data_IF_026052841259
#
_entry.id   IF_026052841259
#
_cell.length_a   1.000
_cell.length_b   1.000
_cell.length_c   1.000
_cell.angle_alpha   90.00
_cell.angle_beta   90.00
_cell.angle_gamma   90.00
#
_symmetry.space_group_name_H-M   'P 1'
#
loop_
_entity.id
_entity.type
_entity.pdbx_description
1 polymer ?
#
# COMPACT_ATOMS: atom_id res chain seq x y z
N UNK A 1 11.04 -13.72 2.38
CA UNK A 1 10.57 -12.99 1.95
C UNK A 1 8.97 -12.91 2.12
N UNK A 2 8.31 -13.53 1.14
CA UNK A 2 6.73 -13.84 1.11
C UNK A 2 6.45 -14.04 2.57
N UNK A 3 7.34 -14.85 3.13
CA UNK A 3 6.93 -15.23 5.11
C UNK A 3 6.63 -13.89 5.46
N UNK A 4 7.16 -13.33 5.31
CA UNK A 4 7.68 -11.84 6.09
C UNK A 4 5.80 -10.59 5.35
N UNK A 5 5.89 -10.60 4.04
CA UNK A 5 4.65 -10.35 3.29
C UNK A 5 3.40 -10.47 3.72
N UNK A 6 3.22 -12.34 3.51
CA UNK A 6 2.46 -12.51 4.26
C UNK A 6 1.98 -11.93 6.34
N UNK A 7 3.04 -12.16 6.77
CA UNK A 7 2.98 -11.96 8.18
C UNK A 7 2.28 -10.23 8.36
N UNK A 8 2.80 -9.44 7.38
CA UNK A 8 2.23 -7.88 7.72
C UNK A 8 0.94 -7.84 7.27
N UNK A 9 0.58 -8.42 5.79
CA UNK A 9 -0.89 -8.31 5.49
C UNK A 9 -1.68 -9.20 6.35
N UNK A 10 -1.61 -10.24 7.45
CA UNK A 10 -2.10 -10.99 8.18
C UNK A 10 -2.65 -10.38 9.60
N UNK A 11 -1.68 -8.67 9.65
CA UNK A 11 -2.00 -7.89 10.83
C UNK A 11 -3.22 -6.86 10.74
N UNK A 12 -3.48 -7.07 9.22
CA UNK A 12 -4.54 -5.92 9.19
C UNK A 12 -5.84 -6.11 7.99
N UNK A 13 -5.53 -7.58 7.26
CA UNK A 13 -6.35 -8.49 6.07
C UNK A 13 -7.17 -9.29 6.71
N UNK A 14 -8.34 -9.67 6.45
CA UNK A 14 -9.38 -10.49 6.14
C UNK A 14 -8.66 -11.88 5.81
N UNK A 15 -8.68 -12.77 6.95
CA UNK A 15 -7.60 -14.31 6.93
C UNK A 15 -8.21 -15.18 5.43
N UNK A 16 -9.58 -14.81 4.94
CA UNK A 16 -10.35 -15.40 3.75
C UNK A 16 -9.51 -14.53 2.73
N UNK A 17 -9.62 -13.84 2.44
CA UNK A 17 -9.22 -12.41 1.78
C UNK A 17 -7.64 -12.82 0.97
N UNK A 18 -6.58 -13.04 2.58
CA UNK A 18 -5.39 -13.45 2.44
C UNK A 18 -5.21 -14.63 1.80
N UNK A 19 -6.06 -15.63 2.24
CA UNK A 19 -5.68 -16.85 1.66
C UNK A 19 -5.89 -16.81 -0.16
N UNK A 20 -6.94 -16.00 -0.26
CA UNK A 20 -7.05 -15.95 -1.72
C UNK A 20 -5.66 -14.99 -2.80
N UNK A 21 -5.31 -14.22 -1.67
CA UNK A 21 -4.13 -13.50 -1.98
C UNK A 21 -2.99 -14.60 -2.36
N UNK A 22 -2.94 -15.15 -1.51
CA UNK A 22 -1.61 -15.95 -1.36
C UNK A 22 -1.78 -17.20 -2.54
N UNK A 23 -2.85 -17.81 -2.58
CA UNK A 23 -3.84 -19.06 -3.74
C UNK A 23 -3.10 -18.08 -4.81
N UNK A 24 -3.31 -16.83 -5.12
CA UNK A 24 -3.03 -16.02 -6.40
C UNK A 24 -1.74 -15.45 -6.94
N UNK A 25 -1.10 -15.76 -5.78
CA UNK A 25 0.62 -15.07 -5.76
C UNK A 25 0.43 -13.40 -5.63
N UNK A 26 -0.48 -12.88 -5.29
CA UNK A 26 -0.59 -11.19 -5.27
C UNK A 26 0.20 -10.79 -4.09
N UNK A 27 0.55 -11.83 -3.02
CA UNK A 27 1.09 -11.29 -1.64
C UNK A 27 2.25 -10.31 -1.91
N UNK A 28 3.00 -10.56 -2.54
CA UNK A 28 4.42 -10.24 -2.97
C UNK A 28 4.18 -9.00 -4.32
N UNK A 29 3.69 -8.87 -4.91
CA UNK A 29 3.31 -8.05 -6.28
C UNK A 29 2.71 -6.47 -4.93
N UNK A 30 1.92 -7.11 -4.26
CA UNK A 30 1.15 -5.54 -3.67
C UNK A 30 2.02 -5.62 -2.61
N UNK A 31 2.57 -6.16 -1.75
CA UNK A 31 3.65 -5.86 -1.08
C UNK A 31 4.75 -4.81 -1.70
N UNK A 32 5.41 -5.23 -2.80
CA UNK A 32 6.37 -4.19 -3.25
C UNK A 32 5.48 -3.48 -3.42
N UNK A 33 4.32 -2.97 -4.04
CA UNK A 33 3.77 -1.56 -4.35
C UNK A 33 3.43 -0.69 -3.64
N UNK A 34 2.90 -1.65 -2.58
CA UNK A 34 3.23 -0.45 -1.17
C UNK A 34 4.37 -0.12 -0.82
N UNK A 35 5.41 -0.75 -0.41
CA UNK A 35 6.84 -0.12 0.16
C UNK A 35 7.41 0.56 -1.43
N UNK A 36 6.94 0.23 -2.36
CA UNK A 36 7.92 1.28 -3.79
C UNK A 36 6.99 2.36 -3.70
N UNK A 37 5.71 2.24 -4.04
CA UNK A 37 5.04 3.96 -3.94
C UNK A 37 5.06 4.30 -2.81
N UNK A 38 5.15 4.12 -1.57
CA UNK A 38 5.08 5.20 -0.39
C UNK A 38 6.95 5.58 0.12
N UNK A 39 7.69 4.73 -0.68
CA UNK A 39 9.25 5.22 -0.77
C UNK A 39 9.37 6.27 -1.71
N UNK A 40 8.78 5.89 -3.57
CA UNK A 40 9.05 6.75 -4.09
C UNK A 40 8.29 7.94 -3.85
N UNK A 41 7.18 8.03 -3.06
CA UNK A 41 6.23 9.40 -3.16
C UNK A 41 6.92 10.04 -2.10
N UNK A 42 8.08 9.59 -0.65
CA UNK A 42 8.87 10.21 -0.15
C UNK A 42 10.12 10.93 -0.73
N UNK A 43 10.92 10.39 -1.74
CA UNK A 43 11.87 11.04 -2.65
C UNK A 43 11.57 11.80 -3.39
N UNK A 44 10.42 11.74 -4.18
CA UNK A 44 10.03 12.82 -5.37
C UNK A 44 9.30 14.29 -3.99
N UNK A 45 8.97 14.10 -2.92
CA UNK A 45 8.60 14.97 -2.25
C UNK A 45 9.94 15.82 -1.90
N UNK A 46 11.02 15.15 -1.37
CA UNK A 46 12.37 15.71 -0.76
C UNK A 46 12.92 16.28 -1.75
N UNK A 47 12.83 15.75 -3.01
CA UNK A 47 14.15 15.89 -3.94
C UNK A 47 13.45 17.03 -5.20
N UNK A 48 12.16 16.75 -5.28
CA UNK A 48 11.74 17.45 -6.38
C UNK A 48 10.31 18.60 -6.08
N UNK A 49 9.78 18.58 -5.01
CA UNK A 49 8.81 19.29 -4.33
C UNK A 49 9.47 20.19 -3.28
N UNK A 50 10.23 19.71 -2.42
CA UNK A 50 10.79 20.49 -1.37
C UNK A 50 11.43 21.69 -1.69
N UNK A 51 10.83 22.70 -1.84
CA UNK A 51 12.11 23.94 -2.43
C UNK A 51 11.66 24.86 -1.57
N UNK A 52 12.53 25.73 -1.54
CA UNK A 52 12.50 27.18 -0.50
C UNK A 52 11.32 27.64 -0.33
N UNK A 53 10.57 27.72 -1.78
CA UNK A 53 9.36 28.48 -1.58
C UNK A 53 8.06 27.55 -1.60
N UNK A 54 8.16 26.42 -1.35
CA UNK A 54 7.39 25.46 -1.69
C UNK A 54 7.68 24.27 0.09
N UNK A 55 8.29 24.65 0.58
CA UNK A 55 8.60 24.09 2.17
C UNK A 55 7.65 24.42 3.04
N UNK A 56 6.30 23.74 2.52
CA UNK A 56 5.43 24.03 3.79
C UNK A 56 4.21 22.43 4.12
N UNK A 57 4.09 22.70 5.37
CA UNK A 57 3.37 21.36 6.43
C UNK A 57 2.57 20.80 5.17
N UNK A 58 1.53 21.85 4.88
CA UNK A 58 0.33 21.52 4.24
C UNK A 58 0.85 20.79 2.62
N UNK A 59 2.10 20.89 1.90
CA UNK A 59 2.36 19.78 0.58
C UNK A 59 2.83 18.77 1.31
N UNK A 60 3.71 18.61 2.22
CA UNK A 60 4.07 17.56 2.90
C UNK A 60 2.76 16.56 2.96
N UNK A 61 1.49 16.55 3.76
CA UNK A 61 0.39 16.20 4.04
C UNK A 61 -0.61 15.86 2.60
N UNK A 62 0.08 16.29 1.95
CA UNK A 62 -0.81 16.61 0.48
C UNK A 62 -0.01 15.38 0.31
N UNK A 63 0.58 15.50 -0.36
CA UNK A 63 1.84 14.21 -0.88
C UNK A 63 1.63 12.82 -0.09
N UNK A 64 1.38 12.88 1.12
CA UNK A 64 1.02 11.86 2.12
C UNK A 64 -0.31 11.05 1.54
N UNK A 65 -1.27 11.84 1.70
CA UNK A 65 -2.87 11.47 1.07
C UNK A 65 -2.98 11.28 0.08
N UNK A 66 -2.21 12.01 -1.12
CA UNK A 66 -1.67 11.51 -2.30
C UNK A 66 -1.61 9.73 -2.69
N UNK A 67 -0.39 9.70 -1.85
CA UNK A 67 0.32 8.18 -1.87
C UNK A 67 -0.33 7.34 -1.60
N UNK A 68 -0.82 8.03 -0.10
CA UNK A 68 -1.72 7.09 0.59
C UNK A 68 -3.20 6.21 -0.63
N UNK A 69 -3.87 7.57 -0.91
CA UNK A 69 -4.74 7.32 -2.12
C UNK A 69 -4.70 5.92 -2.91
N UNK A 70 -3.99 6.56 -3.56
CA UNK A 70 -3.20 6.01 -5.28
C UNK A 70 -2.93 4.39 -4.59
N UNK A 71 -1.63 3.91 -4.09
CA UNK A 71 -1.68 3.05 -3.22
C UNK A 71 -3.13 2.37 -2.68
N UNK A 72 -4.11 2.50 -2.01
CA UNK A 72 -5.13 2.57 -1.65
C UNK A 72 -6.08 1.86 -2.83
N UNK A 73 -6.06 2.72 -3.49
CA UNK A 73 -7.12 2.48 -5.04
C UNK A 73 -6.43 1.58 -6.25
N UNK A 74 -4.96 1.12 -6.20
CA UNK A 74 -4.20 0.01 -6.39
C UNK A 74 -4.86 -1.41 -5.58
N UNK A 75 -4.49 -1.43 -4.62
CA UNK A 75 -5.52 -2.93 -4.18
C UNK A 75 -6.32 -2.87 -4.34
N UNK A 76 -7.05 -1.76 -4.24
CA UNK A 76 -8.68 -2.21 -4.59
C UNK A 76 -9.18 -2.66 -5.93
N UNK A 77 -8.49 -1.82 -7.14
CA UNK A 77 -8.55 -2.13 -8.29
C UNK A 77 -8.20 -3.65 -8.02
N UNK A 78 -6.83 -4.15 -7.94
CA UNK A 78 -6.38 -5.89 -8.15
C UNK A 78 -7.11 -6.30 -7.65
N UNK A 79 -7.69 -6.58 -6.43
CA UNK A 79 -9.14 -7.41 -5.71
C UNK A 79 -10.30 -7.10 -6.66
N UNK A 80 -10.51 -6.15 -7.31
CA UNK A 80 -12.01 -5.64 -8.02
C UNK A 80 -11.92 -6.77 -9.28
N UNK A 81 -10.31 -6.68 -10.26
CA UNK A 81 -10.40 -7.01 -10.95
C UNK A 81 -10.17 -8.55 -11.15
N UNK A 82 -9.59 -9.12 -10.06
CA UNK A 82 -9.69 -10.64 -9.52
C UNK A 82 -11.20 -11.18 -9.46
N UNK A 83 -11.98 -10.16 -9.00
CA UNK A 83 -13.25 -10.01 -9.01
C UNK A 83 -14.00 -11.62 -9.55
N UNK A 84 -13.97 -12.51 -9.02
CA UNK A 84 -14.91 -13.59 -10.27
C UNK A 84 -14.55 -14.15 -11.69
N UNK A 85 -12.79 -14.53 -10.61
CA UNK A 85 -11.84 -15.70 -11.66
C UNK A 85 -11.95 -16.73 -10.19
N UNK A 86 -11.60 -17.82 -11.15
CA UNK A 86 -11.43 -19.00 -10.37
C UNK A 86 -10.45 -19.20 -9.93
N UNK A 87 -10.53 -19.68 -8.48
CA UNK A 87 -8.86 -20.27 -8.14
C UNK A 87 -9.01 -21.46 -7.72
N UNK A 88 -8.11 -22.29 -8.11
CA UNK A 88 -7.94 -23.63 -8.32
C UNK A 88 -7.53 -23.65 -6.60
N UNK A 89 -7.79 -23.98 -5.73
CA UNK A 89 -7.12 -24.40 -4.31
C UNK A 89 -6.96 -26.19 -4.65
N UNK A 90 -7.30 -27.11 -5.14
CA UNK A 90 -7.20 -28.35 -5.32
C UNK A 90 -7.44 -28.86 -6.21
N UNK A 91 -6.85 -30.20 -7.18
CA UNK A 91 -7.52 -30.55 -8.18
C UNK A 91 -8.70 -31.34 -7.69
N UNK A 92 -9.87 -31.45 -7.75
CA UNK A 92 -10.99 -32.18 -8.22
C UNK A 92 -11.93 -31.23 -6.77
N UNK A 93 -11.50 -30.61 -6.22
CA UNK A 93 -12.40 -29.18 -5.57
C UNK A 93 -13.84 -28.54 -6.17
N UNK A 94 -14.69 -28.58 -5.63
CA UNK A 94 -15.75 -27.70 -5.97
C UNK A 94 -14.72 -25.89 -6.92
N UNK A 95 -15.86 -25.77 -7.86
CA UNK A 95 -14.92 -24.13 -8.35
C UNK A 95 -15.52 -23.12 -7.08
N UNK A 96 -14.31 -22.75 -6.81
CA UNK A 96 -14.37 -21.41 -6.27
C UNK A 96 -13.92 -20.29 -6.85
N UNK A 97 -14.30 -18.52 -6.58
CA UNK A 97 -14.02 -17.96 -7.26
C UNK A 97 -13.29 -16.61 -5.67
N UNK A 98 -12.42 -16.10 -6.79
CA UNK A 98 -12.18 -14.82 -5.61
C UNK A 98 -13.00 -14.05 -5.26
N UNK A 99 -13.78 -13.81 -4.50
CA UNK A 99 -14.73 -13.44 -3.97
C UNK A 99 -15.61 -12.91 -2.53
N UNK A 100 -14.63 -12.35 -2.12
CA UNK A 100 -14.59 -12.05 -0.83
C UNK A 100 -16.01 -10.94 -0.73
N UNK A 101 -16.32 -10.13 -1.53
CA UNK A 101 -17.35 -9.71 -1.35
C UNK A 101 -16.77 -7.63 -1.45
N UNK A 102 -17.58 -6.71 -2.03
CA UNK A 102 -16.93 -5.43 -2.50
C UNK A 102 -16.84 -4.57 -0.98
N UNK A 103 -17.12 -4.93 0.21
CA UNK A 103 -17.29 -4.55 1.26
C UNK A 103 -16.05 -5.14 1.81
N UNK A 104 -15.39 -5.79 1.62
CA UNK A 104 -14.16 -6.67 2.45
C UNK A 104 -12.99 -5.85 1.56
N UNK A 105 -13.14 -5.85 0.16
CA UNK A 105 -11.96 -5.45 -0.75
C UNK A 105 -11.99 -3.75 -0.37
N UNK A 106 -13.04 -3.04 0.21
CA UNK A 106 -13.13 -1.43 0.43
C UNK A 106 -12.48 -2.04 1.83
N UNK A 107 -12.66 -2.32 2.60
CA UNK A 107 -11.98 -2.75 4.27
C UNK A 107 -10.52 -2.69 4.19
N UNK A 108 -10.47 -3.65 3.34
CA UNK A 108 -8.57 -3.71 2.91
C UNK A 108 -8.02 -2.94 2.61
N UNK A 109 -8.42 -2.16 1.18
CA UNK A 109 -7.84 -0.83 0.70
C UNK A 109 -8.14 0.16 1.49
N UNK A 110 -8.82 0.21 2.44
CA UNK A 110 -9.09 1.48 3.41
C UNK A 110 -7.63 1.11 5.06
N UNK A 111 -8.00 0.31 5.38
CA UNK A 111 -6.43 -0.50 6.31
C UNK A 111 -5.19 -0.34 5.08
N UNK A 112 -5.15 -0.13 3.97
CA UNK A 112 -3.84 -0.32 3.28
C UNK A 112 -3.45 1.17 3.15
N UNK A 113 -4.43 2.28 2.95
CA UNK A 113 -4.49 3.37 3.43
C UNK A 113 -3.53 4.00 4.44
N UNK A 114 -4.21 3.31 5.59
CA UNK A 114 -3.85 3.99 6.68
C UNK A 114 -2.07 3.44 7.09
N UNK A 115 -1.95 2.20 6.41
CA UNK A 115 -0.76 1.45 6.85
C UNK A 115 0.44 2.17 5.89
N UNK A 116 -0.11 2.37 4.33
CA UNK A 116 0.53 3.61 3.22
C UNK A 116 1.30 4.77 4.38
N UNK A 117 0.24 5.40 5.00
CA UNK A 117 0.77 6.80 5.61
C UNK A 117 2.04 6.73 6.62
N UNK A 118 1.57 5.24 7.38
CA UNK A 118 2.46 5.22 8.24
C UNK A 118 3.69 4.98 7.58
N UNK A 119 3.95 4.20 6.57
CA UNK A 119 5.13 4.05 6.19
C UNK A 119 5.68 5.50 5.55
N UNK A 120 4.73 6.41 5.13
CA UNK A 120 5.25 7.20 3.76
C UNK A 120 5.82 8.38 5.36
N UNK A 121 5.23 8.08 6.36
CA UNK A 121 6.07 8.47 8.15
C UNK A 121 7.55 8.22 8.25
N UNK A 122 7.43 7.01 8.40
CA UNK A 122 8.57 6.14 9.04
C UNK A 122 9.75 6.49 7.11
N UNK A 123 9.33 6.42 6.44
CA UNK A 123 10.33 6.80 5.34
C UNK A 123 10.83 8.31 5.33
N UNK A 124 9.98 9.01 5.43
CA UNK A 124 10.06 10.87 5.55
C UNK A 124 10.76 10.97 6.65
N UNK A 125 10.64 10.19 7.99
CA UNK A 125 11.66 10.54 9.31
C UNK A 125 13.47 9.99 8.63
N UNK A 126 13.23 8.60 8.17
CA UNK A 126 14.44 8.46 7.47
C UNK A 126 15.27 9.24 6.38
N UNK A 127 14.68 9.81 5.54
CA UNK A 127 15.00 10.74 4.25
C UNK A 127 15.13 11.61 4.55
N UNK A 128 15.13 12.49 5.53
CA UNK A 128 15.25 14.25 6.41
C UNK A 128 16.19 14.12 6.32
N UNK A 129 17.56 13.60 7.10
CA UNK A 129 18.85 13.48 7.75
C UNK A 129 19.64 13.93 6.32
N UNK A 130 19.21 13.12 5.03
CA UNK A 130 20.00 13.10 3.60
C UNK A 130 19.18 13.95 2.96
N UNK A 131 18.20 15.04 2.88
CA UNK A 131 17.99 16.09 2.39
C UNK A 131 18.40 17.56 2.72
N UNK A 132 19.44 17.86 2.21
CA UNK A 132 20.10 19.47 2.48
C UNK A 132 18.38 20.94 2.65
N UNK A 133 17.76 20.44 2.15
CA UNK A 133 16.39 21.20 2.30
C UNK A 133 15.68 21.16 3.79
N UNK A 134 15.77 20.09 4.43
CA UNK A 134 15.09 19.77 5.39
C UNK A 134 14.57 20.83 6.47
N UNK A 135 14.92 21.72 6.75
CA UNK A 135 14.82 22.74 7.60
C UNK A 135 13.64 22.72 8.26
N UNK A 136 12.34 22.70 8.15
CA UNK A 136 11.56 22.74 8.63
C UNK A 136 9.94 22.63 8.12
N UNK A 137 9.93 21.15 7.42
CA UNK A 137 8.78 20.44 7.35
C UNK A 137 8.88 18.89 7.00
N UNK A 138 7.75 17.79 7.82
CA UNK A 138 7.26 17.89 9.37
C UNK A 138 7.76 17.56 10.48
N UNK A 139 9.34 16.91 10.20
CA UNK A 139 10.35 16.53 10.74
C UNK A 139 11.27 16.98 10.11
#
# INVERSE_FOLDING_TARGET
>A
MEDIAITIYDWFTNGALLDDLIDQELVLPLFWSLFGVSLLSVIVYYYLINSPRFSKLSHWFTTLTISSLLISIIHFSTCTSMANQQIIRTPGSAVYYFNQGSSVFFTFALQVFFFAGLLFLLFSAAFKWWSTNARKTPF
#
